data_IF_636137634857
#
_entry.id   IF_636137634857
#
_cell.length_a   1.000
_cell.length_b   1.000
_cell.length_c   1.000
_cell.angle_alpha   90.00
_cell.angle_beta   90.00
_cell.angle_gamma   90.00
#
_symmetry.space_group_name_H-M   'P 1'
#
loop_
_entity.id
_entity.type
_entity.pdbx_description
1 polymer ?
#
# COMPACT_ATOMS: atom_id res chain seq x y z
N UNK A 1 -32.76 23.28 43.34
CA UNK A 1 -32.58 23.73 41.99
C UNK A 1 -31.77 24.91 42.03
N UNK A 2 -30.76 24.83 41.73
CA UNK A 2 -30.70 24.97 40.40
C UNK A 2 -28.79 23.94 39.76
N UNK A 3 -29.09 22.69 38.76
CA UNK A 3 -27.52 22.42 38.96
C UNK A 3 -26.63 23.11 37.78
N UNK A 4 -25.24 22.90 38.23
CA UNK A 4 -24.43 23.22 36.96
C UNK A 4 -23.42 21.96 37.09
N UNK A 5 -23.48 21.70 35.60
CA UNK A 5 -22.51 20.48 35.45
C UNK A 5 -21.13 21.20 34.94
N UNK A 6 -20.12 19.49 34.86
CA UNK A 6 -18.90 20.04 34.98
C UNK A 6 -18.42 20.26 33.00
N UNK A 7 -17.19 21.06 33.23
CA UNK A 7 -16.51 21.50 31.60
C UNK A 7 -15.85 20.01 30.94
N UNK A 8 -16.50 19.86 30.24
CA UNK A 8 -15.87 19.25 28.87
C UNK A 8 -15.57 19.86 28.01
N UNK A 9 -14.05 20.01 27.52
CA UNK A 9 -14.42 19.87 25.85
C UNK A 9 -12.06 19.86 25.49
N UNK A 10 -11.90 18.39 25.77
CA UNK A 10 -10.44 17.69 25.10
C UNK A 10 -10.52 18.12 23.50
N UNK A 11 -10.27 18.64 22.84
CA UNK A 11 -9.93 19.00 21.33
C UNK A 11 -9.53 18.04 20.84
N UNK A 12 -10.51 17.66 20.00
CA UNK A 12 -9.76 16.45 18.86
C UNK A 12 -9.09 17.19 17.69
N UNK A 13 -7.61 16.92 17.91
CA UNK A 13 -6.55 16.70 17.04
C UNK A 13 -7.12 15.58 15.95
N UNK A 14 -7.51 16.01 14.90
CA UNK A 14 -8.04 15.16 13.72
C UNK A 14 -6.87 15.30 13.20
N UNK A 15 -6.25 13.60 13.24
CA UNK A 15 -5.60 12.96 12.35
C UNK A 15 -5.62 13.12 10.91
N UNK A 16 -5.25 14.31 10.41
CA UNK A 16 -4.64 14.26 8.97
C UNK A 16 -4.38 13.28 8.44
N UNK A 17 -5.36 12.51 7.17
CA UNK A 17 -4.49 11.46 6.78
C UNK A 17 -3.90 12.59 5.50
N UNK A 18 -2.41 12.24 5.87
CA UNK A 18 -1.28 12.97 5.17
C UNK A 18 -1.17 12.11 3.92
N UNK A 19 -1.51 12.60 2.84
CA UNK A 19 -1.99 11.67 1.54
C UNK A 19 -0.50 11.03 0.69
N UNK A 20 0.02 10.11 1.60
CA UNK A 20 1.28 9.38 0.80
C UNK A 20 1.03 8.75 -0.33
N UNK A 21 1.75 10.64 -1.21
CA UNK A 21 1.78 10.36 -3.11
C UNK A 21 2.66 9.23 -3.24
N UNK A 22 2.12 7.88 -3.42
CA UNK A 22 2.93 7.02 -3.95
C UNK A 22 4.04 7.43 -5.47
N UNK A 23 4.55 8.40 -5.18
CA UNK A 23 5.82 9.08 -6.24
C UNK A 23 6.87 8.07 -6.69
N UNK A 24 5.92 7.18 -7.43
CA UNK A 24 6.58 6.68 -8.74
C UNK A 24 6.70 6.95 -9.80
N UNK A 25 7.64 6.40 -10.83
CA UNK A 25 7.94 6.70 -12.17
C UNK A 25 6.64 7.40 -12.99
N UNK A 26 5.80 8.33 -13.02
CA UNK A 26 4.58 9.04 -13.50
C UNK A 26 4.76 9.79 -14.61
N UNK A 27 5.70 10.01 -14.82
CA UNK A 27 5.95 11.22 -16.53
C UNK A 27 4.67 10.25 -17.55
N UNK A 28 3.35 10.36 -18.03
CA UNK A 28 2.93 10.58 -18.74
C UNK A 28 3.95 11.28 -19.90
N UNK A 29 3.88 10.95 -21.14
CA UNK A 29 4.24 11.78 -22.15
C UNK A 29 3.43 12.93 -22.20
N UNK A 30 3.72 14.42 -22.63
CA UNK A 30 3.02 15.16 -23.09
C UNK A 30 3.27 14.74 -25.02
N UNK A 31 2.53 14.87 -26.01
CA UNK A 31 2.27 14.37 -27.44
C UNK A 31 3.54 14.62 -28.32
N UNK A 32 4.48 15.37 -27.35
CA UNK A 32 5.99 15.87 -28.44
C UNK A 32 7.17 15.18 -26.98
N UNK A 33 7.43 14.12 -27.08
CA UNK A 33 8.73 13.76 -26.74
C UNK A 33 9.25 11.98 -27.42
N UNK A 34 9.45 11.74 -28.02
CA UNK A 34 10.04 10.39 -28.10
C UNK A 34 11.30 10.59 -28.94
N UNK A 35 12.70 11.12 -28.58
CA UNK A 35 13.96 10.51 -29.23
C UNK A 35 14.69 9.63 -28.26
N UNK A 36 14.85 8.29 -28.83
CA UNK A 36 15.98 7.35 -27.87
C UNK A 36 14.80 6.07 -27.52
N UNK A 37 15.44 5.27 -29.34
CA UNK A 37 15.34 3.91 -29.49
C UNK A 37 14.44 2.96 -28.27
N UNK A 38 13.02 3.40 -28.06
CA UNK A 38 12.43 2.44 -28.08
C UNK A 38 10.87 2.86 -29.03
N UNK A 39 10.68 1.16 -29.32
CA UNK A 39 9.58 0.36 -29.66
C UNK A 39 8.39 1.40 -29.83
N UNK A 40 8.33 1.72 -31.50
CA UNK A 40 7.09 2.85 -31.67
C UNK A 40 6.29 2.28 -31.27
N UNK A 41 5.28 2.81 -30.47
CA UNK A 41 3.59 2.80 -29.94
C UNK A 41 3.02 3.50 -30.38
N UNK A 42 1.48 3.04 -30.59
CA UNK A 42 0.03 3.63 -30.24
C UNK A 42 -0.52 3.93 -29.37
N UNK A 43 -0.45 5.00 -29.02
CA UNK A 43 -1.36 5.82 -27.90
C UNK A 43 -2.90 5.79 -27.97
N UNK A 44 -3.70 5.26 -27.74
CA UNK A 44 -4.99 5.18 -27.69
C UNK A 44 -5.91 5.01 -26.75
N UNK A 45 -6.20 6.41 -26.44
CA UNK A 45 -6.98 7.25 -25.24
C UNK A 45 -8.10 6.32 -25.00
N UNK A 46 -8.97 5.62 -23.92
CA UNK A 46 -9.81 4.82 -24.37
C UNK A 46 -10.71 5.56 -23.21
N UNK A 47 -10.47 5.75 -22.55
CA UNK A 47 -11.25 6.83 -21.74
C UNK A 47 -10.71 7.95 -21.20
N UNK A 48 -11.37 9.19 -21.53
CA UNK A 48 -10.45 10.49 -21.89
C UNK A 48 -9.72 10.60 -20.27
N UNK A 49 -8.41 10.58 -20.21
CA UNK A 49 -7.47 10.85 -19.13
C UNK A 49 -7.11 9.83 -17.90
N UNK A 50 -8.08 8.47 -17.98
CA UNK A 50 -8.53 7.73 -17.26
C UNK A 50 -8.11 6.25 -17.67
N UNK A 51 -8.07 6.17 -18.43
CA UNK A 51 -8.04 4.78 -19.61
C UNK A 51 -6.82 4.80 -20.88
N UNK A 52 -5.69 4.46 -21.04
CA UNK A 52 -4.83 4.84 -21.71
C UNK A 52 -4.14 3.27 -22.45
N UNK A 53 -4.11 2.79 -23.94
CA UNK A 53 -3.87 1.59 -24.11
C UNK A 53 -2.45 2.06 -24.97
N UNK A 54 -1.53 1.73 -24.80
CA UNK A 54 -0.58 1.78 -25.62
C UNK A 54 0.20 0.49 -26.26
N UNK A 55 -0.03 0.37 -27.85
CA UNK A 55 0.13 -0.34 -28.27
C UNK A 55 1.31 -0.80 -29.01
N UNK A 56 2.24 -2.16 -29.44
CA UNK A 56 3.58 -1.61 -30.40
C UNK A 56 3.24 -1.74 -31.66
N UNK A 57 3.56 -0.47 -32.62
CA UNK A 57 3.76 -0.42 -33.69
C UNK A 57 4.00 -1.08 -34.65
N UNK A 58 3.71 -1.84 -36.26
CA UNK A 58 3.80 -2.46 -36.66
C UNK A 58 2.95 -3.99 -36.49
N UNK A 59 2.57 -4.01 -35.40
CA UNK A 59 1.86 -5.07 -35.38
C UNK A 59 -0.06 -4.96 -35.97
N UNK A 60 0.19 -4.75 -37.40
CA UNK A 60 -0.29 -5.25 -38.42
C UNK A 60 -1.13 -6.94 -38.67
N UNK A 61 -1.62 -7.19 -38.08
CA UNK A 61 -2.10 -8.44 -38.60
C UNK A 61 -1.60 -9.67 -37.03
N UNK A 62 -2.57 -10.78 -36.79
CA UNK A 62 -2.09 -11.76 -35.79
C UNK A 62 -0.89 -12.70 -35.37
N UNK A 63 0.47 -11.91 -36.18
CA UNK A 63 1.11 -12.84 -35.70
C UNK A 63 2.83 -12.63 -35.13
N UNK A 64 2.57 -11.78 -34.11
CA UNK A 64 3.35 -11.54 -33.38
C UNK A 64 3.12 -11.67 -31.94
N UNK A 65 4.10 -13.04 -31.43
CA UNK A 65 4.44 -13.46 -30.04
C UNK A 65 3.54 -13.45 -28.80
N UNK A 66 1.63 -12.76 -28.78
CA UNK A 66 1.06 -13.46 -27.86
C UNK A 66 0.30 -12.14 -27.70
N UNK A 67 -1.11 -12.24 -28.40
CA UNK A 67 -2.00 -11.45 -28.21
C UNK A 67 -1.96 -11.43 -26.37
N UNK A 68 -1.64 -10.67 -25.98
CA UNK A 68 -1.19 -9.98 -24.35
C UNK A 68 -1.32 -8.90 -24.21
N UNK A 69 -1.94 -8.46 -22.93
CA UNK A 69 -2.46 -6.87 -22.52
C UNK A 69 -1.89 -7.65 -21.00
N UNK A 70 -0.88 -6.41 -21.07
CA UNK A 70 -0.72 -5.52 -19.43
C UNK A 70 -1.84 -4.88 -18.90
N UNK A 71 -2.17 -4.81 -18.31
CA UNK A 71 -3.10 -3.82 -17.14
C UNK A 71 -2.74 -3.29 -15.87
N UNK A 72 -2.26 -1.83 -15.65
CA UNK A 72 -1.00 -1.18 -14.75
C UNK A 72 -2.23 -0.66 -14.26
N UNK A 73 -2.36 -0.70 -13.13
CA UNK A 73 -3.52 -0.13 -12.13
C UNK A 73 -2.63 0.75 -11.36
N UNK A 74 -2.93 2.27 -11.67
CA UNK A 74 -2.41 3.25 -10.73
C UNK A 74 -2.72 3.43 -9.16
N UNK A 75 -1.68 3.86 -8.18
CA UNK A 75 -1.59 4.31 -6.83
C UNK A 75 -2.71 5.17 -6.45
N UNK A 76 -3.46 5.53 -4.81
CA UNK A 76 -3.62 6.30 -4.59
C UNK A 76 -2.87 7.66 -5.08
N UNK A 77 -4.32 8.77 -4.79
CA UNK A 77 -4.32 10.02 -5.50
C UNK A 77 -3.07 10.72 -6.35
N UNK A 78 -2.93 9.78 -7.40
CA UNK A 78 -1.68 9.75 -9.10
C UNK A 78 -2.43 10.34 -9.61
N UNK A 79 -1.85 11.14 -9.91
CA UNK A 79 -2.74 12.62 -11.29
C UNK A 79 -1.96 11.76 -12.79
N UNK A 80 -1.53 11.00 -12.94
CA UNK A 80 -0.65 10.43 -13.50
C UNK A 80 -1.06 8.48 -13.56
N UNK A 81 -0.73 8.33 -15.05
CA UNK A 81 -0.14 6.96 -15.12
C UNK A 81 0.78 5.82 -13.98
N UNK A 82 0.86 5.12 -12.99
CA UNK A 82 1.69 4.70 -12.15
C UNK A 82 2.28 3.66 -13.20
N UNK A 83 4.10 3.26 -12.66
CA UNK A 83 4.70 2.67 -13.38
C UNK A 83 4.77 2.87 -14.86
N UNK A 84 4.23 3.91 -15.67
CA UNK A 84 3.74 3.97 -17.10
C UNK A 84 5.28 4.14 -17.74
N UNK A 85 6.77 4.83 -17.12
CA UNK A 85 8.06 4.81 -17.29
C UNK A 85 8.14 2.97 -17.26
N UNK A 86 7.56 2.12 -16.61
CA UNK A 86 8.32 1.01 -16.40
C UNK A 86 7.87 -0.26 -16.91
N UNK A 87 7.04 0.20 -17.77
CA UNK A 87 6.05 -0.79 -18.10
C UNK A 87 6.07 -0.29 -19.98
N UNK A 88 6.69 0.88 -20.20
CA UNK A 88 6.09 1.00 -21.55
C UNK A 88 7.31 0.24 -22.28
N UNK A 89 8.34 -0.22 -22.15
CA UNK A 89 9.61 -1.13 -22.89
C UNK A 89 8.37 -2.82 -22.71
N UNK A 90 7.73 -3.43 -22.39
CA UNK A 90 7.19 -4.50 -21.73
C UNK A 90 7.13 -5.44 -23.08
N UNK A 91 7.22 -6.64 -23.89
CA UNK A 91 6.94 -6.96 -24.97
C UNK A 91 5.43 -7.17 -24.83
N UNK A 92 4.79 -6.62 -24.94
CA UNK A 92 2.74 -6.48 -24.83
C UNK A 92 2.05 -5.15 -25.08
N UNK A 93 1.23 -5.42 -25.33
CA UNK A 93 -0.13 -3.64 -25.45
C UNK A 93 -0.17 -4.23 -23.66
N UNK A 94 -0.65 -2.41 -23.43
CA UNK A 94 0.07 -1.74 -22.21
C UNK A 94 -1.63 -1.38 -21.56
N UNK A 95 -2.53 -1.65 -21.15
CA UNK A 95 -3.61 -0.60 -20.67
C UNK A 95 -3.16 -0.23 -19.23
N UNK A 96 -2.87 1.27 -18.96
CA UNK A 96 -3.32 2.40 -17.72
C UNK A 96 -4.62 2.36 -17.45
N UNK A 97 -4.82 2.18 -16.40
CA UNK A 97 -5.98 2.71 -16.02
C UNK A 97 -5.34 3.59 -14.43
N UNK A 98 -6.26 4.54 -14.31
CA UNK A 98 -6.46 5.87 -12.92
C UNK A 98 -7.77 5.43 -12.50
N UNK A 99 -7.75 5.93 -10.63
CA UNK A 99 -8.85 6.51 -10.72
C UNK A 99 -9.19 8.16 -10.76
N UNK A 100 -9.94 8.66 -11.53
CA UNK A 100 -10.50 9.70 -11.57
C UNK A 100 -10.56 10.52 -10.02
N UNK A 101 -11.54 10.05 -9.13
CA UNK A 101 -11.47 10.67 -8.05
C UNK A 101 -10.81 10.53 -6.85
N UNK A 102 -9.26 9.73 -7.40
CA UNK A 102 -8.18 10.79 -6.47
C UNK A 102 -8.32 9.86 -5.26
N UNK A 103 -8.56 8.45 -4.86
CA UNK A 103 -8.52 8.13 -3.54
C UNK A 103 -10.32 7.62 -3.36
N UNK A 104 -10.85 6.63 -4.55
CA UNK A 104 -12.18 5.87 -4.23
C UNK A 104 -11.66 4.58 -4.89
N UNK A 105 -10.68 4.37 -5.32
CA UNK A 105 -10.16 2.72 -4.76
C UNK A 105 -11.19 1.75 -6.14
N UNK A 106 -11.13 2.81 -7.10
CA UNK A 106 -11.92 2.28 -8.56
C UNK A 106 -13.33 1.49 -8.41
N UNK A 107 -14.10 2.23 -7.03
CA UNK A 107 -14.99 1.90 -6.44
C UNK A 107 -16.48 2.78 -7.32
N UNK A 108 -15.96 3.86 -7.36
CA UNK A 108 -16.58 4.97 -8.64
C UNK A 108 -16.60 4.58 -10.05
N UNK A 109 -16.18 3.53 -10.65
CA UNK A 109 -15.35 2.91 -12.12
C UNK A 109 -14.07 4.42 -12.60
N UNK A 110 -14.42 4.55 -13.80
CA UNK A 110 -13.48 5.61 -14.18
C UNK A 110 -13.99 6.31 -15.10
N UNK A 111 -15.48 6.07 -14.89
CA UNK A 111 -16.22 7.49 -15.90
C UNK A 111 -17.47 8.04 -15.30
N UNK A 112 -17.46 9.14 -15.72
CA UNK A 112 -19.08 10.08 -14.30
C UNK A 112 -19.74 8.91 -14.51
N UNK A 113 -20.82 9.06 -13.57
CA UNK A 113 -21.29 7.80 -13.23
C UNK A 113 -21.40 6.58 -13.51
N UNK A 114 -20.54 6.19 -13.20
CA UNK A 114 -19.90 4.72 -13.36
C UNK A 114 -19.69 3.77 -12.02
N UNK A 115 -19.40 2.68 -12.18
CA UNK A 115 -19.27 2.04 -10.88
C UNK A 115 -18.03 0.73 -11.52
N UNK A 116 -17.33 0.17 -10.22
CA UNK A 116 -16.65 -0.79 -10.18
C UNK A 116 -16.90 -1.61 -11.18
N UNK A 117 -18.00 -2.24 -10.97
CA UNK A 117 -19.20 -3.71 -11.98
C UNK A 117 -18.89 -2.88 -13.50
N UNK A 118 -19.41 -1.51 -13.36
CA UNK A 118 -19.49 -1.01 -14.99
C UNK A 118 -17.69 -0.96 -15.26
N UNK A 119 -16.74 -0.71 -14.54
CA UNK A 119 -15.53 -1.03 -15.24
C UNK A 119 -14.96 -2.64 -15.59
N UNK A 120 -15.60 -3.11 -14.79
CA UNK A 120 -15.24 -4.85 -14.78
C UNK A 120 -15.99 -5.24 -16.23
N UNK A 121 -17.20 -4.78 -16.60
CA UNK A 121 -17.18 -5.29 -17.42
C UNK A 121 -16.70 -4.67 -18.62
N UNK A 122 -16.38 -3.36 -18.96
CA UNK A 122 -15.57 -2.52 -19.88
C UNK A 122 -14.14 -3.26 -19.46
N UNK A 123 -13.27 -3.56 -18.90
CA UNK A 123 -12.04 -4.75 -18.90
C UNK A 123 -12.17 -6.19 -18.90
N UNK A 124 -13.48 -6.66 -19.20
CA UNK A 124 -13.86 -7.72 -19.76
C UNK A 124 -13.77 -7.78 -21.01
N UNK A 125 -14.84 -6.74 -21.46
CA UNK A 125 -14.84 -6.92 -23.49
C UNK A 125 -13.69 -6.60 -23.55
N UNK A 126 -12.52 -5.92 -23.45
CA UNK A 126 -10.99 -5.70 -23.63
C UNK A 126 -10.57 -6.88 -23.54
N UNK A 127 -10.39 -7.73 -22.28
CA UNK A 127 -9.93 -9.20 -22.19
C UNK A 127 -10.01 -9.72 -23.61
N UNK A 128 -11.26 -9.93 -24.39
CA UNK A 128 -11.71 -10.50 -25.10
C UNK A 128 -10.63 -10.37 -26.22
N UNK A 129 -10.41 -9.44 -26.55
CA UNK A 129 -9.56 -9.36 -27.65
C UNK A 129 -7.93 -9.78 -27.43
N UNK A 130 -7.74 -10.26 -26.00
CA UNK A 130 -6.49 -10.59 -26.11
C UNK A 130 -6.45 -12.09 -25.19
N UNK A 131 -5.32 -12.66 -25.23
CA UNK A 131 -5.61 -14.42 -25.35
C UNK A 131 -4.97 -14.46 -24.06
N UNK A 132 -4.18 -13.89 -23.63
CA UNK A 132 -3.28 -13.68 -21.91
C UNK A 132 -3.28 -12.21 -21.76
N UNK A 133 -3.80 -11.97 -20.51
CA UNK A 133 -3.91 -10.44 -19.38
C UNK A 133 -3.20 -10.90 -18.28
N UNK A 134 -2.27 -9.88 -17.97
CA UNK A 134 -1.56 -9.70 -16.97
C UNK A 134 -2.01 -8.84 -15.90
N UNK A 135 -2.05 -8.65 -14.92
CA UNK A 135 -2.13 -7.49 -13.52
C UNK A 135 -0.64 -6.93 -12.94
N UNK A 136 -0.90 -5.53 -13.04
CA UNK A 136 0.35 -5.08 -11.81
C UNK A 136 -0.56 -3.47 -11.32
N UNK A 137 0.02 -3.64 -10.26
CA UNK A 137 -0.27 -2.50 -9.41
C UNK A 137 0.37 -2.45 -7.70
N UNK A 138 0.10 -1.38 -7.51
CA UNK A 138 0.90 -1.00 -5.97
C UNK A 138 -0.20 -0.39 -5.11
N UNK A 139 -0.30 -0.18 -3.49
CA UNK A 139 -1.56 -0.21 -2.68
C UNK A 139 -3.01 -0.65 -2.75
N UNK A 140 -2.96 0.96 -3.95
CA UNK A 140 -4.93 1.06 -4.33
C UNK A 140 -4.44 0.86 -5.99
N UNK A 141 -3.55 0.44 -6.35
CA UNK A 141 -3.87 -0.48 -7.26
C UNK A 141 -3.37 -1.76 -7.60
N UNK A 142 -2.70 -2.20 -6.22
CA UNK A 142 -2.45 -3.69 -5.92
C UNK A 142 -3.52 -3.98 -5.49
N UNK A 143 -4.55 -3.57 -4.73
CA UNK A 143 -6.11 -3.73 -4.28
C UNK A 143 -6.98 -4.49 -5.92
N UNK A 144 -6.48 -3.27 -7.08
CA UNK A 144 -7.43 -3.28 -8.46
C UNK A 144 -6.77 -4.52 -9.30
N UNK A 145 -5.47 -4.59 -9.07
CA UNK A 145 -4.11 -5.70 -9.56
C UNK A 145 -5.39 -6.94 -8.99
N UNK A 146 -5.45 -7.45 -7.71
CA UNK A 146 -5.94 -8.53 -7.17
C UNK A 146 -7.35 -8.95 -7.78
N UNK A 147 -8.23 -7.69 -7.66
CA UNK A 147 -10.07 -7.19 -7.72
C UNK A 147 -10.27 -8.31 -9.28
N UNK A 148 -10.04 -7.12 -10.13
CA UNK A 148 -10.26 -7.32 -11.41
C UNK A 148 -9.37 -8.55 -12.21
N UNK A 149 -8.00 -8.59 -11.58
CA UNK A 149 -6.88 -9.87 -12.31
C UNK A 149 -8.18 -11.14 -12.19
N UNK A 150 -8.50 -11.22 -10.98
CA UNK A 150 -9.40 -12.43 -10.23
C UNK A 150 -10.70 -12.22 -11.30
N UNK A 151 -11.45 -11.53 -11.48
CA UNK A 151 -12.60 -11.25 -12.33
C UNK A 151 -12.51 -11.51 -14.23
N UNK A 152 -10.89 -11.27 -14.27
CA UNK A 152 -11.17 -11.75 -15.80
C UNK A 152 -10.35 -12.77 -16.22
N UNK A 153 -9.78 -13.58 -15.31
CA UNK A 153 -8.97 -14.68 -15.25
C UNK A 153 -7.77 -14.26 -15.68
N UNK A 154 -7.21 -13.16 -15.16
CA UNK A 154 -5.68 -13.28 -15.24
C UNK A 154 -4.70 -14.30 -15.54
N UNK A 155 -4.10 -14.26 -16.12
CA UNK A 155 -3.11 -15.45 -16.37
C UNK A 155 -1.83 -15.58 -15.15
N UNK A 156 -1.49 -13.98 -14.93
CA UNK A 156 -1.28 -13.48 -13.60
C UNK A 156 -1.40 -12.09 -12.98
N UNK A 157 -0.73 -12.04 -11.85
CA UNK A 157 -1.29 -10.52 -11.07
C UNK A 157 -0.29 -10.49 -10.32
N UNK A 158 0.50 -9.31 -10.38
CA UNK A 158 1.26 -8.96 -8.94
C UNK A 158 0.82 -7.63 -8.69
N UNK A 159 0.89 -7.68 -7.42
CA UNK A 159 0.20 -6.90 -6.14
C UNK A 159 1.00 -6.18 -5.28
N UNK A 160 1.67 -4.98 -5.27
CA UNK A 160 2.55 -4.37 -3.95
C UNK A 160 1.78 -3.66 -3.22
N UNK A 161 1.75 -4.43 -1.79
CA UNK A 161 1.32 -3.55 -0.49
C UNK A 161 0.08 -3.77 -0.78
N UNK A 162 -0.58 -4.65 -1.18
CA UNK A 162 -2.11 -4.22 -1.41
C UNK A 162 -2.75 -4.61 -0.25
N UNK A 163 -4.06 -4.22 -0.22
CA UNK A 163 -5.12 -4.13 0.97
C UNK A 163 -5.95 -5.35 0.18
N UNK A 164 -6.72 -5.98 0.79
CA UNK A 164 -7.73 -7.18 0.60
C UNK A 164 -9.71 -6.93 1.33
N UNK A 165 -9.20 -6.05 2.91
CA UNK A 165 -10.40 -5.62 3.17
C UNK A 165 -9.91 -3.62 2.93
N UNK A 166 -10.94 -3.35 2.76
CA UNK A 166 -11.42 -2.01 2.83
C UNK A 166 -11.94 -1.80 4.06
N UNK A 167 -11.98 -0.76 4.97
CA UNK A 167 -12.54 0.00 6.02
C UNK A 167 -12.12 1.56 5.76
N UNK A 168 -13.01 2.73 5.70
CA UNK A 168 -12.41 3.69 5.96
C UNK A 168 -12.06 4.27 7.01
N UNK A 169 -11.77 3.71 8.21
CA UNK A 169 -10.73 4.15 9.18
C UNK A 169 -9.91 3.80 9.11
N UNK A 170 -8.98 2.63 8.20
CA UNK A 170 -7.48 2.28 8.25
C UNK A 170 -7.07 3.99 7.24
N UNK A 171 -5.10 3.73 7.76
CA UNK A 171 -4.71 4.57 7.25
C UNK A 171 -4.80 4.03 5.84
N UNK A 172 -4.64 4.47 4.42
CA UNK A 172 -4.66 4.40 2.84
C UNK A 172 -5.51 3.76 2.66
N UNK A 173 -6.77 4.22 3.03
CA UNK A 173 -8.23 3.57 2.50
C UNK A 173 -8.95 4.62 1.54
N UNK A 174 -9.78 3.90 1.31
CA UNK A 174 -10.99 4.63 0.23
C UNK A 174 -11.52 5.75 1.25
N UNK A 175 -12.01 7.31 0.35
CA UNK A 175 -12.80 8.28 1.17
C UNK A 175 -13.79 7.73 1.99
N UNK A 176 -14.17 8.32 3.24
CA UNK A 176 -15.09 8.20 4.02
C UNK A 176 -16.52 8.08 3.28
N UNK A 177 -16.69 9.09 2.10
CA UNK A 177 -17.80 9.02 1.54
C UNK A 177 -18.03 7.75 0.38
N UNK A 178 -16.83 7.55 0.02
CA UNK A 178 -16.82 6.11 -1.09
C UNK A 178 -17.75 5.20 -0.82
N UNK A 179 -18.82 5.05 -1.86
CA UNK A 179 -19.55 3.43 -1.69
C UNK A 179 -18.47 2.35 -2.10
N UNK A 180 -18.42 1.34 -1.46
CA UNK A 180 -17.95 0.03 -1.20
C UNK A 180 -18.78 -0.72 -2.02
N UNK A 181 -18.70 -1.26 -3.00
CA UNK A 181 -19.29 -2.41 -3.73
C UNK A 181 -18.03 -3.67 -4.01
N UNK A 182 -16.79 -3.68 -3.41
CA UNK A 182 -16.25 -4.80 -2.97
C UNK A 182 -15.37 -4.01 -2.07
N UNK A 183 -16.33 -4.13 -0.77
CA UNK A 183 -15.65 -3.73 0.86
C UNK A 183 -14.27 -4.79 0.48
N UNK A 184 -14.57 -6.44 0.46
CA UNK A 184 -14.21 -7.24 0.71
C UNK A 184 -13.85 -8.24 -0.46
N UNK A 185 -12.61 -8.78 -0.65
CA UNK A 185 -12.09 -9.17 -1.71
C UNK A 185 -11.57 -10.47 -1.29
N UNK A 186 -11.57 -11.20 -0.54
CA UNK A 186 -11.26 -12.23 0.25
C UNK A 186 -11.56 -13.14 -0.62
N UNK A 187 -12.77 -13.36 -0.87
CA UNK A 187 -13.11 -14.70 -1.42
C UNK A 187 -13.31 -14.63 -2.97
N UNK A 188 -13.07 -14.02 -3.59
CA UNK A 188 -12.62 -13.82 -5.11
C UNK A 188 -11.35 -14.21 -5.22
N UNK A 189 -10.59 -13.08 -4.44
CA UNK A 189 -8.88 -13.78 -4.84
C UNK A 189 -8.48 -15.13 -4.22
N UNK A 190 -9.29 -16.00 -3.11
CA UNK A 190 -8.82 -16.95 -2.88
C UNK A 190 -9.40 -18.11 -4.08
N UNK A 191 -10.26 -17.63 -4.68
CA UNK A 191 -11.33 -18.34 -5.94
C UNK A 191 -10.58 -18.30 -6.62
N UNK A 192 -9.97 -17.55 -7.23
CA UNK A 192 -9.28 -17.43 -8.84
C UNK A 192 -7.83 -18.40 -8.70
N UNK A 193 -8.38 -19.45 -8.59
CA UNK A 193 -7.17 -20.87 -8.94
C UNK A 193 -6.61 -20.55 -10.14
N UNK A 194 -7.20 -20.07 -11.16
CA UNK A 194 -6.68 -20.29 -12.64
C UNK A 194 -5.68 -19.04 -12.83
N UNK A 195 -5.42 -18.47 -12.02
CA UNK A 195 -5.08 -16.69 -12.06
C UNK A 195 -3.41 -16.98 -10.99
N UNK A 196 -2.17 -16.60 -11.54
CA UNK A 196 -1.20 -17.46 -10.35
C UNK A 196 -1.04 -15.61 -9.91
N UNK A 197 -0.78 -15.51 -8.67
CA UNK A 197 -0.90 -13.91 -8.01
C UNK A 197 0.68 -14.02 -7.25
N UNK A 198 1.70 -12.99 -7.40
CA UNK A 198 2.49 -12.78 -6.66
C UNK A 198 1.95 -11.29 -5.49
N UNK A 199 1.80 -11.06 -3.83
CA UNK A 199 2.08 -10.56 -3.61
C UNK A 199 3.18 -10.17 -2.62
N UNK A 200 3.78 -8.58 -2.89
CA UNK A 200 4.74 -8.18 -2.18
C UNK A 200 4.49 -7.54 -1.41
N UNK A 201 5.10 -7.00 -0.37
CA UNK A 201 4.64 -6.33 0.83
C UNK A 201 6.23 -5.54 1.95
N UNK A 202 6.23 -4.98 2.55
CA UNK A 202 7.16 -4.45 3.60
C UNK A 202 6.52 -5.25 4.83
N UNK A 203 7.54 -5.98 5.77
CA UNK A 203 6.89 -6.91 7.32
C UNK A 203 6.94 -5.71 8.45
N UNK A 204 6.82 -4.46 8.18
CA UNK A 204 6.73 -3.30 9.44
C UNK A 204 5.61 -2.55 9.09
N UNK A 205 4.91 -2.91 8.34
CA UNK A 205 3.68 -2.55 8.38
C UNK A 205 2.65 -3.18 8.37
N UNK A 206 2.01 -2.93 9.86
CA UNK A 206 0.65 -3.82 10.52
C UNK A 206 -0.74 -4.10 9.63
N UNK A 207 -0.84 -2.96 9.04
CA UNK A 207 -1.83 -2.97 8.09
C UNK A 207 -1.82 -4.05 6.83
N UNK A 208 -0.42 -3.29 6.33
CA UNK A 208 -0.35 -4.85 5.02
C UNK A 208 -0.30 -6.13 5.59
N UNK A 209 0.58 -6.74 6.75
CA UNK A 209 0.55 -7.71 6.86
C UNK A 209 -1.04 -8.30 7.55
N UNK A 210 -1.74 -7.57 8.24
CA UNK A 210 -2.93 -7.56 8.50
C UNK A 210 -3.94 -8.11 7.47
N UNK A 211 -3.82 -7.40 5.73
CA UNK A 211 -4.47 -7.45 5.28
C UNK A 211 -3.99 -8.93 4.36
N UNK A 212 -3.17 -8.83 4.04
CA UNK A 212 -2.35 -10.59 3.70
C UNK A 212 -2.23 -11.87 4.58
N UNK A 213 -2.50 -11.43 5.66
CA UNK A 213 -2.78 -12.57 7.03
C UNK A 213 -4.74 -13.27 6.02
N UNK A 214 -5.53 -12.65 5.74
CA UNK A 214 -6.51 -13.13 5.63
C UNK A 214 -6.90 -14.00 4.01
N UNK A 215 -5.84 -13.85 3.05
CA UNK A 215 -5.32 -14.47 2.24
C UNK A 215 -5.44 -16.03 2.66
N UNK A 216 -5.18 -16.30 3.81
CA UNK A 216 -4.20 -18.05 4.60
C UNK A 216 -5.24 -18.37 4.41
N UNK A 217 -5.43 -20.24 3.95
CA UNK A 217 -6.15 -20.86 4.58
C UNK A 217 -5.58 -22.07 5.58
N UNK A 218 -5.91 -21.84 6.83
CA UNK A 218 -5.29 -22.28 7.82
C UNK A 218 -3.61 -21.97 8.16
N UNK A 219 -2.59 -22.44 8.34
CA UNK A 219 -1.63 -22.28 8.13
C UNK A 219 -0.55 -22.03 6.40
N UNK A 220 -1.22 -21.57 5.40
CA UNK A 220 -1.00 -21.51 4.19
C UNK A 220 -1.13 -20.89 3.12
N UNK A 221 -1.32 -20.17 2.65
CA UNK A 221 -1.51 -19.83 1.39
C UNK A 221 -2.25 -20.55 0.05
N UNK A 222 -3.27 -20.12 -0.63
CA UNK A 222 -3.58 -21.01 -1.91
C UNK A 222 -2.39 -21.42 -2.65
N UNK A 223 -2.16 -22.62 -3.33
CA UNK A 223 -1.32 -22.73 -4.15
C UNK A 223 -0.86 -21.88 -5.40
N UNK A 224 -1.75 -21.34 -5.58
CA UNK A 224 -1.72 -19.86 -6.78
C UNK A 224 -1.74 -18.74 -6.33
N UNK A 225 -1.43 -18.47 -4.84
CA UNK A 225 -0.72 -17.33 -3.92
C UNK A 225 0.75 -17.82 -3.84
N UNK A 226 1.19 -16.92 -4.48
CA UNK A 226 2.49 -16.82 -4.07
C UNK A 226 2.93 -15.07 -3.15
N UNK A 227 3.44 -15.25 -1.38
CA UNK A 227 3.14 -14.31 -1.25
C UNK A 227 5.41 -13.92 -0.30
N UNK A 228 5.86 -12.76 -0.64
CA UNK A 228 7.08 -12.01 -0.54
C UNK A 228 6.52 -11.31 0.22
N UNK A 229 7.24 -10.88 1.88
CA UNK A 229 7.23 -10.14 2.40
C UNK A 229 8.91 -9.55 2.81
N UNK A 230 9.14 -8.30 2.18
CA UNK A 230 10.32 -7.38 2.91
C UNK A 230 11.03 -7.03 3.78
N UNK A 231 11.92 -7.57 4.26
CA UNK A 231 12.58 -7.61 5.56
C UNK A 231 12.96 -6.08 6.21
N UNK A 232 12.09 -5.43 6.92
CA UNK A 232 12.85 -4.11 7.61
C UNK A 232 11.92 -2.68 6.31
N UNK A 233 11.28 -3.07 6.02
CA UNK A 233 10.63 -2.27 4.77
C UNK A 233 9.41 -2.06 5.41
N UNK A 234 8.58 -1.00 5.39
CA UNK A 234 7.15 -0.37 5.64
C UNK A 234 6.07 -0.60 4.10
N UNK A 235 5.50 -0.05 4.49
CA UNK A 235 4.78 0.63 2.58
C UNK A 235 5.00 0.58 1.58
N UNK A 236 5.63 1.45 1.59
CA UNK A 236 6.67 2.48 1.20
C UNK A 236 7.73 1.38 0.07
N UNK A 237 8.13 0.37 0.53
CA UNK A 237 9.18 -1.10 0.14
C UNK A 237 9.10 -0.85 -1.79
N UNK A 238 8.06 0.05 -2.20
CA UNK A 238 8.21 -0.24 -4.00
C UNK A 238 9.27 0.80 -4.66
N UNK A 239 9.11 1.89 -3.49
CA UNK A 239 10.50 2.61 -3.69
C UNK A 239 11.95 2.41 -3.56
N UNK A 240 12.13 1.45 -2.20
CA UNK A 240 12.83 0.77 -2.26
C UNK A 240 13.52 -0.15 -3.47
N UNK A 241 12.40 -0.82 -3.24
CA UNK A 241 12.72 -1.81 -5.06
C UNK A 241 13.23 -0.92 -5.98
N UNK A 242 12.05 0.25 -6.39
CA UNK A 242 13.02 0.67 -7.17
C UNK A 242 14.82 1.20 -7.25
N UNK A 243 14.71 1.70 -6.19
CA UNK A 243 16.41 2.48 -5.79
C UNK A 243 17.70 0.68 -6.10
N UNK A 244 17.09 -0.41 -5.82
CA UNK A 244 17.87 -1.78 -5.61
C UNK A 244 17.51 -2.25 -6.98
N UNK A 245 16.19 -1.82 -8.17
CA UNK A 245 16.86 -2.53 -9.60
C UNK A 245 15.94 -1.51 -10.68
N UNK A 246 16.13 -1.62 -11.31
CA UNK A 246 15.33 -1.60 -12.61
C UNK A 246 13.59 -2.32 -12.38
N UNK A 247 12.50 -1.15 -11.97
CA UNK A 247 11.64 -2.32 -12.09
C UNK A 247 11.10 -2.35 -13.09
N UNK A 248 11.22 -2.38 -14.17
CA UNK A 248 11.26 -3.42 -15.52
C UNK A 248 11.57 -4.25 -15.49
N UNK A 249 12.65 -4.65 -15.32
CA UNK A 249 13.39 -6.17 -14.66
C UNK A 249 12.54 -7.32 -13.62
N UNK A 250 12.01 -6.84 -12.63
CA UNK A 250 10.93 -7.03 -11.62
C UNK A 250 9.67 -7.12 -11.91
N UNK A 251 8.84 -6.16 -12.77
CA UNK A 251 7.94 -6.94 -13.43
C UNK A 251 7.61 -7.57 -14.69
N UNK A 252 8.88 -7.79 -15.30
CA UNK A 252 8.90 -8.93 -16.54
C UNK A 252 8.52 -10.44 -16.10
N UNK A 253 8.97 -10.65 -14.70
CA UNK A 253 8.31 -11.78 -14.17
C UNK A 253 6.85 -12.13 -13.95
N UNK A 254 5.90 -10.98 -14.42
CA UNK A 254 4.87 -11.27 -14.94
C UNK A 254 4.48 -12.41 -16.11
N UNK A 255 5.24 -12.26 -16.74
CA UNK A 255 5.63 -12.93 -18.01
C UNK A 255 6.30 -14.27 -17.98
N UNK A 256 7.70 -14.59 -17.31
CA UNK A 256 8.35 -15.60 -17.31
C UNK A 256 8.17 -16.39 -15.80
N UNK A 257 6.98 -16.37 -15.12
CA UNK A 257 6.50 -17.07 -14.08
C UNK A 257 7.35 -16.16 -12.40
N UNK A 258 6.50 -16.14 -11.23
CA UNK A 258 7.47 -16.23 -10.24
C UNK A 258 8.90 -16.30 -9.81
N UNK A 259 9.23 -16.39 -9.52
CA UNK A 259 10.78 -16.64 -8.83
C UNK A 259 11.05 -15.10 -8.34
N UNK A 260 11.10 -15.17 -7.07
CA UNK A 260 11.29 -13.99 -6.45
C UNK A 260 12.92 -13.52 -6.22
N UNK A 261 13.03 -12.05 -7.59
CA UNK A 261 14.27 -12.11 -7.50
C UNK A 261 14.22 -10.50 -6.47
N UNK A 262 15.38 -10.55 -5.22
CA UNK A 262 15.39 -10.10 -3.78
C UNK A 262 16.37 -8.63 -4.40
N UNK A 263 16.50 -8.90 -5.84
CA UNK A 263 17.83 -7.51 -5.59
C UNK A 263 18.76 -6.82 -4.80
N UNK A 264 19.25 -7.84 -4.02
CA UNK A 264 19.62 -8.02 -2.93
C UNK A 264 18.97 -7.54 -1.44
N UNK A 265 17.86 -7.24 -1.41
CA UNK A 265 17.08 -6.95 -0.92
C UNK A 265 16.52 -8.20 0.24
N UNK A 266 16.57 -8.11 1.68
CA UNK A 266 15.96 -8.79 2.20
C UNK A 266 14.93 -9.12 1.83
N UNK A 267 14.27 -10.37 2.17
CA UNK A 267 13.10 -11.15 2.04
C UNK A 267 12.60 -12.63 2.62
N UNK A 268 11.28 -12.73 2.89
CA UNK A 268 10.97 -14.52 3.05
C UNK A 268 9.81 -15.06 2.42
N UNK A 269 9.83 -15.51 2.19
CA UNK A 269 8.70 -16.34 1.65
C UNK A 269 6.90 -16.83 2.60
N UNK A 270 5.99 -16.01 2.29
CA UNK A 270 4.94 -15.85 3.34
C UNK A 270 5.14 -14.60 3.97
N UNK A 271 4.17 -14.57 5.04
CA UNK A 271 4.12 -13.25 6.15
C UNK A 271 5.94 -13.48 7.27
N UNK A 272 6.12 -15.11 7.02
CA UNK A 272 6.77 -14.77 8.18
C UNK A 272 6.15 -14.67 9.81
N UNK A 273 5.03 -14.34 9.51
CA UNK A 273 4.54 -14.61 11.45
C UNK A 273 3.91 -16.12 11.86
N UNK A 274 3.93 -16.24 13.53
CA UNK A 274 3.16 -16.98 13.39
C UNK A 274 2.15 -17.71 13.59
N UNK A 275 0.86 -18.92 13.90
CA UNK A 275 -0.47 -18.29 14.24
C UNK A 275 -1.00 -17.51 15.41
N UNK A 276 -0.23 -17.44 16.18
CA UNK A 276 -0.10 -16.73 17.26
C UNK A 276 -0.41 -15.29 16.78
N UNK A 277 1.06 -14.91 15.93
CA UNK A 277 1.24 -13.10 15.39
C UNK A 277 0.08 -13.16 14.56
N UNK A 278 -0.85 -13.65 13.41
CA UNK A 278 -1.57 -13.75 12.64
C UNK A 278 -3.03 -13.65 13.30
N UNK A 279 -3.24 -13.97 13.95
CA UNK A 279 -4.60 -14.10 15.27
C UNK A 279 -4.46 -12.57 16.08
N UNK A 280 -3.11 -12.37 16.35
CA UNK A 280 -3.04 -11.02 17.25
C UNK A 280 -3.44 -9.75 16.43
N UNK A 281 -2.47 -10.19 14.93
CA UNK A 281 -3.10 -8.75 14.35
C UNK A 281 -4.28 -8.61 13.81
N UNK A 282 -4.99 -10.03 12.99
CA UNK A 282 -6.00 -9.98 13.11
C UNK A 282 -7.46 -9.01 13.62
N UNK A 283 -6.35 -9.47 15.22
CA UNK A 283 -7.66 -8.93 16.17
C UNK A 283 -7.48 -7.51 16.43
N UNK A 284 -6.10 -6.87 16.88
CA UNK A 284 -5.46 -5.80 17.71
C UNK A 284 -5.65 -4.61 16.57
N UNK A 285 -5.62 -5.18 14.76
CA UNK A 285 -5.78 -3.77 13.89
C UNK A 285 -6.88 -3.14 13.90
N UNK A 286 -8.25 -3.85 13.47
CA UNK A 286 -9.47 -3.27 13.38
C UNK A 286 -9.39 -2.29 14.89
N UNK A 287 -8.95 -3.35 15.91
CA UNK A 287 -9.74 -2.13 17.55
C UNK A 287 -8.49 -0.83 17.29
N UNK A 288 -7.48 -1.08 16.92
CA UNK A 288 -6.52 0.29 17.25
C UNK A 288 -6.74 1.44 16.14
N UNK A 289 -7.13 0.98 14.95
CA UNK A 289 -7.80 2.05 14.15
C UNK A 289 -9.66 2.44 14.26
N UNK A 290 -10.36 1.54 14.85
CA UNK A 290 -11.27 1.80 15.39
C UNK A 290 -11.67 2.51 17.04
N UNK A 291 -10.39 2.95 17.48
CA UNK A 291 -10.58 3.85 18.69
C UNK A 291 -10.22 2.67 19.93
N UNK A 292 -10.66 2.03 19.67
CA UNK A 292 -10.48 0.60 20.94
C UNK A 292 -9.04 0.91 21.63
N UNK A 293 -8.29 1.29 21.30
CA UNK A 293 -6.60 1.04 21.72
C UNK A 293 -5.85 0.91 23.00
N UNK A 294 -7.18 0.40 24.06
CA UNK A 294 -6.64 -0.30 25.21
C UNK A 294 -7.12 -1.65 25.35
N UNK A 295 -7.89 -2.42 23.80
CA UNK A 295 -8.00 -3.25 23.64
C UNK A 295 -6.72 -4.03 23.03
N UNK A 296 -6.71 -3.28 21.95
CA UNK A 296 -5.60 -3.10 21.33
C UNK A 296 -4.00 -3.58 21.68
N UNK A 297 -4.12 -2.79 22.79
CA UNK A 297 -2.41 -2.78 23.82
C UNK A 297 -2.55 -4.61 24.52
N UNK A 298 -4.02 -4.18 24.76
CA UNK A 298 -4.22 -5.52 25.76
C UNK A 298 -3.69 -7.04 25.19
N UNK A 299 -4.03 -7.18 24.04
CA UNK A 299 -3.80 -8.18 23.39
C UNK A 299 -2.07 -8.68 22.22
N UNK A 300 -1.91 -7.39 21.96
CA UNK A 300 -0.21 -7.13 21.90
C UNK A 300 0.55 -7.52 22.48
N UNK A 301 0.51 -6.45 23.69
CA UNK A 301 1.41 -6.71 25.21
C UNK A 301 1.96 -7.95 25.69
N UNK A 302 1.18 -8.81 25.56
CA UNK A 302 2.05 -10.47 26.17
C UNK A 302 2.66 -11.00 25.12
N UNK A 303 2.00 -10.49 23.76
CA UNK A 303 3.23 -11.49 22.52
C UNK A 303 4.33 -10.42 22.44
N UNK A 304 4.71 -9.15 22.82
CA UNK A 304 5.80 -8.55 22.20
C UNK A 304 7.04 -9.18 23.55
N UNK A 305 6.39 -9.77 24.67
CA UNK A 305 7.35 -10.09 25.52
C UNK A 305 7.84 -11.76 25.13
N UNK A 306 7.27 -11.91 24.17
CA UNK A 306 7.39 -13.54 23.46
C UNK A 306 8.14 -13.36 21.88
N UNK A 307 7.73 -12.31 21.78
CA UNK A 307 8.74 -12.17 20.10
C UNK A 307 9.28 -10.37 20.22
N UNK A 308 9.86 -10.56 21.05
CA UNK A 308 10.46 -8.78 20.92
C UNK A 308 11.33 -8.29 19.84
N UNK A 309 11.70 -9.36 19.08
CA UNK A 309 11.98 -8.24 17.63
C UNK A 309 10.65 -8.03 16.61
N UNK A 310 9.26 -8.61 16.64
CA UNK A 310 8.41 -8.02 15.88
C UNK A 310 8.16 -6.72 15.65
N UNK A 311 9.05 -5.84 15.77
CA UNK A 311 8.88 -4.52 15.64
C UNK A 311 7.88 -3.87 14.53
N UNK A 312 6.80 -4.57 14.09
CA UNK A 312 5.44 -3.85 13.41
C UNK A 312 4.38 -3.78 14.54
N UNK A 313 4.73 -5.17 14.95
CA UNK A 313 3.56 -4.74 16.15
C UNK A 313 3.92 -4.29 18.02
N UNK A 314 5.15 -4.11 18.01
CA UNK A 314 6.14 -3.81 18.86
C UNK A 314 5.83 -2.10 18.99
N UNK A 315 5.52 -1.49 17.81
CA UNK A 315 5.22 -0.27 17.35
C UNK A 315 3.84 -0.05 17.46
N UNK A 316 2.74 -0.94 17.14
CA UNK A 316 1.65 -0.51 16.90
C UNK A 316 1.09 -0.93 18.47
N UNK A 317 1.65 -1.72 19.39
CA UNK A 317 1.48 -1.97 20.99
C UNK A 317 1.99 -0.89 21.56
N UNK A 318 2.78 -0.16 21.22
CA UNK A 318 3.61 1.10 21.77
C UNK A 318 2.71 2.43 21.64
N UNK A 319 2.27 2.79 20.30
CA UNK A 319 1.28 3.31 19.83
C UNK A 319 -0.37 3.39 20.28
N UNK A 320 -0.31 2.30 20.58
CA UNK A 320 -1.85 2.17 21.17
C UNK A 320 -1.87 1.90 23.03
N UNK A 321 -0.72 2.07 23.73
CA UNK A 321 -0.62 2.25 24.87
C UNK A 321 -0.57 3.72 25.00
N UNK A 322 0.24 4.29 24.18
CA UNK A 322 0.48 6.04 24.35
C UNK A 322 -0.54 6.69 23.96
N UNK A 323 -1.83 6.46 23.48
CA UNK A 323 -2.88 6.78 22.67
C UNK A 323 -4.25 6.23 23.73
N UNK A 324 -4.07 5.60 24.47
CA UNK A 324 -4.67 5.33 25.73
C UNK A 324 -4.41 5.82 26.86
N UNK A 325 -3.06 6.43 26.91
CA UNK A 325 -2.82 6.68 28.34
C UNK A 325 -2.06 5.41 29.48
N UNK A 326 -2.39 4.52 28.94
CA UNK A 326 -1.99 2.83 29.30
C UNK A 326 -0.26 2.95 29.35
N UNK A 327 0.61 2.74 30.45
CA UNK A 327 1.73 2.30 30.49
C UNK A 327 2.91 3.41 29.83
N UNK A 328 2.88 4.63 29.82
CA UNK A 328 3.15 5.35 28.94
C UNK A 328 4.43 5.57 28.70
N UNK A 329 5.14 5.14 29.96
CA UNK A 329 6.52 4.86 29.82
C UNK A 329 7.38 3.70 29.02
N UNK A 330 6.28 2.68 28.95
CA UNK A 330 7.25 0.88 28.65
C UNK A 330 6.27 1.53 27.18
N UNK A 331 5.24 2.13 27.06
CA UNK A 331 4.66 2.33 25.47
C UNK A 331 5.59 3.27 24.93
N UNK A 332 6.08 4.52 25.52
CA UNK A 332 6.89 5.01 24.53
C UNK A 332 8.26 4.32 24.28
N UNK A 333 9.09 3.36 25.43
CA UNK A 333 9.80 2.88 24.96
C UNK A 333 9.89 2.00 24.01
N UNK A 334 8.43 0.91 23.76
CA UNK A 334 8.10 0.54 22.75
C UNK A 334 8.44 0.80 21.25
N UNK A 335 7.75 2.27 21.27
CA UNK A 335 8.17 3.12 19.76
C UNK A 335 9.53 3.34 20.03
N UNK A 336 10.09 4.12 20.80
CA UNK A 336 11.49 4.35 20.61
C UNK A 336 12.61 2.76 19.83
N UNK A 337 12.09 1.89 20.41
CA UNK A 337 12.97 0.85 20.16
C UNK A 337 13.08 0.40 18.84
N UNK A 338 11.47 0.11 18.62
CA UNK A 338 11.18 -0.08 16.94
C UNK A 338 11.76 1.22 16.45
N UNK A 339 11.70 1.91 16.25
CA UNK A 339 12.47 3.30 15.32
C UNK A 339 13.67 3.34 15.74
N UNK A 340 14.31 3.00 16.51
CA UNK A 340 16.10 2.97 16.44
C UNK A 340 16.37 1.36 15.86
N UNK A 341 15.65 0.34 15.93
CA UNK A 341 16.15 -1.19 15.44
C UNK A 341 15.87 -0.64 13.70
N UNK A 342 14.77 -0.33 13.26
CA UNK A 342 14.48 0.04 12.43
C UNK A 342 14.53 1.67 11.25
N UNK A 343 15.46 2.10 11.26
CA UNK A 343 16.32 3.32 10.59
C UNK A 343 15.40 3.88 9.59
N UNK A 344 15.28 3.05 8.89
CA UNK A 344 14.79 3.35 7.51
C UNK A 344 12.77 3.58 7.05
N UNK A 345 12.36 2.98 8.24
CA UNK A 345 10.94 3.32 8.23
C UNK A 345 10.97 4.87 8.87
N UNK A 346 9.83 5.29 7.78
CA UNK A 346 9.77 6.70 8.37
C UNK A 346 8.37 6.60 9.15
N UNK A 347 7.13 6.06 9.32
CA UNK A 347 6.16 5.75 10.32
C UNK A 347 6.70 5.95 11.34
N UNK A 348 7.81 4.97 11.64
CA UNK A 348 8.40 4.75 13.03
C UNK A 348 8.91 5.79 13.61
N UNK A 349 9.96 6.78 12.98
CA UNK A 349 10.75 7.62 13.46
C UNK A 349 9.99 9.27 13.71
N UNK A 350 8.68 8.96 12.71
CA UNK A 350 7.96 10.13 13.05
C UNK A 350 6.54 9.76 14.50
N UNK A 351 6.51 8.72 14.47
CA UNK A 351 6.02 8.38 15.94
C UNK A 351 6.66 8.35 17.15
N UNK A 352 8.25 8.11 17.05
CA UNK A 352 8.89 8.43 17.80
C UNK A 352 9.19 9.77 18.61
N UNK A 353 9.51 10.63 17.40
CA UNK A 353 9.27 11.85 17.58
C UNK A 353 8.27 12.71 18.30
N UNK A 354 7.25 12.37 18.20
CA UNK A 354 5.77 12.36 18.55
C UNK A 354 5.89 12.02 20.43
N UNK A 355 6.16 11.45 20.18
CA UNK A 355 6.28 10.61 21.81
C UNK A 355 7.36 11.05 22.61
N UNK A 356 8.55 11.44 22.18
CA UNK A 356 9.41 12.43 22.55
C UNK A 356 9.20 13.50 23.25
N UNK A 357 8.25 14.17 22.16
CA UNK A 357 7.72 15.96 22.14
C UNK A 357 6.74 15.78 23.30
N UNK A 358 6.22 14.43 23.38
CA UNK A 358 4.94 14.60 24.68
C UNK A 358 5.45 14.08 25.96
N UNK A 359 6.47 13.77 26.22
CA UNK A 359 7.34 12.81 27.29
C UNK A 359 8.20 14.62 27.35
N UNK A 360 8.49 15.73 27.00
CA UNK A 360 9.17 16.92 27.40
C UNK A 360 10.52 16.32 27.14
N UNK A 361 11.13 15.60 26.18
CA UNK A 361 12.37 15.25 25.68
C UNK A 361 12.78 15.95 24.36
N UNK A 362 13.16 17.25 24.46
CA UNK A 362 13.57 17.91 23.66
C UNK A 362 14.38 17.14 22.62
N UNK A 363 15.83 16.85 22.97
CA UNK A 363 16.59 16.17 22.19
C UNK A 363 16.62 14.74 22.03
N UNK A 364 15.80 13.53 22.26
CA UNK A 364 15.15 12.57 21.98
C UNK A 364 14.27 13.57 20.40
N UNK A 365 13.30 14.46 20.74
CA UNK A 365 12.73 14.81 19.44
C UNK A 365 13.04 15.21 18.59
N UNK A 366 14.14 16.37 18.45
CA UNK A 366 15.23 16.70 17.70
C UNK A 366 15.85 15.35 16.55
N UNK A 367 16.30 14.83 17.77
CA UNK A 367 16.94 13.32 16.71
C UNK A 367 16.24 12.86 15.67
N UNK A 368 14.74 12.24 16.03
CA UNK A 368 13.91 11.65 15.51
C UNK A 368 12.98 12.71 14.35
N UNK A 369 13.04 13.95 14.38
CA UNK A 369 13.07 14.86 13.25
C UNK A 369 13.90 14.76 12.14
N UNK A 370 14.91 14.65 12.58
CA UNK A 370 15.86 15.07 11.88
C UNK A 370 16.35 13.87 10.95
N UNK A 371 16.20 12.64 11.86
CA UNK A 371 15.27 11.05 11.13
C UNK A 371 14.80 11.53 9.44
N UNK A 372 13.17 12.12 10.00
CA UNK A 372 12.26 11.96 9.22
C UNK A 372 12.17 13.17 7.84
N UNK A 373 13.13 14.10 8.53
CA UNK A 373 13.73 15.01 7.65
C UNK A 373 14.63 14.78 6.23
N UNK A 374 15.34 13.54 6.46
CA UNK A 374 16.74 12.38 6.25
C UNK A 374 15.87 11.70 5.21
N UNK A 375 14.99 11.47 5.80
CA UNK A 375 14.32 10.19 4.40
C UNK A 375 12.82 11.07 3.58
N UNK A 376 12.37 11.84 4.08
CA UNK A 376 11.79 12.90 3.51
C UNK A 376 11.73 14.53 3.55
N UNK A 377 12.40 15.31 3.19
CA UNK A 377 12.40 15.92 3.37
C UNK A 377 11.55 17.37 2.61
N UNK A 378 11.32 18.49 3.26
CA UNK A 378 10.22 19.17 3.40
C UNK A 378 8.74 18.68 3.15
N UNK A 379 8.56 16.96 3.46
CA UNK A 379 7.64 16.47 3.54
C UNK A 379 6.27 17.05 4.71
N UNK A 380 4.95 17.16 4.44
CA UNK A 380 3.97 18.01 5.28
C UNK A 380 3.91 17.06 6.86
N UNK A 381 4.28 16.00 7.09
CA UNK A 381 4.27 15.54 8.08
C UNK A 381 5.37 16.17 8.99
N UNK A 382 6.49 16.43 8.51
CA UNK A 382 8.13 16.86 8.69
C UNK A 382 7.77 18.36 9.76
N UNK A 383 7.13 18.70 8.23
CA UNK A 383 6.77 20.77 8.78
C UNK A 383 5.94 20.33 10.00
N UNK A 384 4.88 19.51 10.45
CA UNK A 384 4.08 19.68 11.35
C UNK A 384 4.66 18.99 12.24
N UNK A 385 5.26 18.06 12.29
CA UNK A 385 6.52 17.44 13.43
C UNK A 385 7.44 19.00 14.31
N UNK A 386 8.00 19.99 13.05
CA UNK A 386 8.90 21.04 13.40
C UNK A 386 7.66 21.92 14.16
N UNK A 387 6.92 22.53 13.78
CA UNK A 387 5.71 23.31 13.90
C UNK A 387 4.91 22.73 15.91
N UNK A 388 5.10 21.90 15.74
CA UNK A 388 4.53 20.76 17.60
C UNK A 388 5.83 20.80 18.40
N UNK A 389 7.20 20.44 17.65
CA UNK A 389 8.25 20.53 18.36
C UNK A 389 8.40 22.05 18.93
N UNK A 390 8.43 23.06 18.11
CA UNK A 390 9.04 24.71 18.33
C UNK A 390 7.77 25.11 19.56
N UNK A 391 6.77 24.64 19.31
CA UNK A 391 5.58 25.20 20.49
C UNK A 391 6.10 24.49 21.29
N UNK A 392 6.48 22.97 21.63
CA UNK A 392 6.81 22.65 22.70
C UNK A 392 7.98 23.14 23.63
N UNK A 393 8.66 23.66 23.06
CA UNK A 393 10.26 23.68 23.44
C UNK A 393 10.62 24.96 23.62
N UNK A 394 10.27 25.95 22.63
CA UNK A 394 10.76 26.98 21.90
C UNK A 394 9.94 28.40 22.39
N UNK A 395 9.04 27.93 23.97
CA UNK A 395 8.63 29.18 24.80
C UNK A 395 9.43 29.59 25.71
#
# INVERSE_FOLDING_TARGET
>A
MTHLSPLHDGGAVGSGSGSDSCALATKTPSAKATAGAKQERDLIPLVKDTMLLTRIAGATGHESREDSLLIVFSCANSKSFTFYLNTQSMPCDVLYVRDPFLNHWYQSGVEPSSNVDALAASLKRIRESYRSVYCLGSSMGGYASLLFGSLLGARRVIALAPQVVLDPSFPRSPHRNTRLHYADIRTIVKQASDTEILIAFGDLDPVDSYNISWLQDGDRFPEHISVVSYLGYDHLFPKALQKAAPLDQYFSQVFTGFTPETHGLPFQVGLGLSPAQIEAIQAAVPLYFKKDRSAAFAILKPLIDRYPNWWAAKHLCGMAGLHASIEPELSRRFVIEAADNNPRVFEFAHDAALAEIEAGNAEGARHYIGRVDSMRKGHTLSLALLDKYSSAFQS
#
